data_IF_443058959904
#
_entry.id   IF_443058959904
#
_cell.length_a   1.000
_cell.length_b   1.000
_cell.length_c   1.000
_cell.angle_alpha   90.00
_cell.angle_beta   90.00
_cell.angle_gamma   90.00
#
_symmetry.space_group_name_H-M   'P 1'
#
loop_
_entity.id
_entity.type
_entity.pdbx_description
1 polymer ?
#
# COMPACT_ATOMS: atom_id res chain seq x y z
N UNK A 1 14.98 2.45 -2.11
CA UNK A 1 14.21 1.05 -2.37
C UNK A 1 15.05 0.42 -3.71
N UNK A 2 15.44 -0.48 -3.89
CA UNK A 2 16.04 -1.05 -4.94
C UNK A 2 15.22 -1.58 -6.23
N UNK A 3 16.03 -1.73 -7.39
CA UNK A 3 14.91 -2.12 -8.16
C UNK A 3 15.08 -4.15 -8.10
N UNK A 4 14.37 -4.33 -8.66
CA UNK A 4 14.28 -6.45 -8.14
C UNK A 4 13.70 -6.57 -6.71
N UNK A 5 13.96 -5.19 -5.97
CA UNK A 5 13.25 -5.73 -4.79
C UNK A 5 11.72 -5.99 -3.98
N UNK A 6 11.61 -7.30 -3.43
CA UNK A 6 10.34 -6.95 -2.49
C UNK A 6 10.42 -5.90 -1.46
N UNK A 7 9.73 -5.22 -1.46
CA UNK A 7 9.48 -4.39 -0.04
C UNK A 7 8.26 -4.63 0.84
N UNK A 8 8.31 -5.04 2.31
CA UNK A 8 6.99 -4.71 3.02
C UNK A 8 6.74 -3.76 3.73
N UNK A 9 5.58 -3.27 3.68
CA UNK A 9 5.10 -2.40 3.94
C UNK A 9 4.12 -2.66 4.94
N UNK A 10 4.29 -2.15 6.14
CA UNK A 10 3.01 -2.23 7.47
C UNK A 10 2.56 -1.22 7.67
N UNK A 11 0.92 -1.34 7.34
CA UNK A 11 -0.18 -0.08 7.65
C UNK A 11 -0.36 -0.28 8.87
N UNK A 12 -0.58 0.65 10.12
CA UNK A 12 -1.29 0.74 11.27
C UNK A 12 -2.16 1.40 10.91
N UNK A 13 -3.65 1.44 11.40
CA UNK A 13 -4.91 2.96 10.86
C UNK A 13 -5.68 2.16 11.87
N UNK A 14 -6.66 3.02 12.52
CA UNK A 14 -8.01 3.25 13.17
C UNK A 14 -8.61 3.35 12.52
N UNK A 15 -9.93 2.40 12.67
CA UNK A 15 -11.23 2.14 11.68
C UNK A 15 -12.39 3.09 12.51
N UNK A 16 -11.74 3.86 13.38
CA UNK A 16 -13.16 4.32 13.83
C UNK A 16 -14.02 3.34 14.54
N UNK A 17 -13.93 2.30 14.84
CA UNK A 17 -15.09 1.26 15.52
C UNK A 17 -15.97 0.92 14.33
N UNK A 18 -15.59 1.05 12.98
CA UNK A 18 -16.81 0.51 11.57
C UNK A 18 -16.28 -0.77 11.15
N UNK A 19 -15.50 -1.72 12.13
CA UNK A 19 -15.24 -2.90 11.83
C UNK A 19 -14.74 -3.00 10.40
N UNK A 20 -14.28 -2.41 9.97
CA UNK A 20 -13.65 -3.02 8.53
C UNK A 20 -12.75 -4.07 8.45
N UNK A 21 -13.46 -5.20 7.73
CA UNK A 21 -13.00 -6.02 7.25
C UNK A 21 -12.46 -6.87 5.80
N UNK A 22 -12.38 -5.78 5.18
CA UNK A 22 -12.39 -5.57 3.78
C UNK A 22 -11.19 -4.21 3.13
N UNK A 23 -10.12 -4.41 2.72
CA UNK A 23 -9.44 -3.34 2.00
C UNK A 23 -9.17 -3.83 0.54
N UNK A 24 -9.82 -2.91 -0.27
CA UNK A 24 -8.71 -2.80 -1.48
C UNK A 24 -7.65 -2.05 -1.87
N UNK A 25 -6.35 -2.28 -2.25
CA UNK A 25 -5.11 -1.79 -1.96
C UNK A 25 -5.21 -0.90 -3.34
N UNK A 26 -5.52 0.08 -3.78
CA UNK A 26 -4.58 1.03 -4.90
C UNK A 26 -3.19 2.05 -4.25
N UNK A 27 -2.22 1.39 -4.78
CA UNK A 27 -1.04 1.76 -4.69
C UNK A 27 -0.10 2.30 -5.61
N UNK A 28 0.22 3.13 -5.92
CA UNK A 28 1.35 4.18 -7.18
C UNK A 28 2.56 4.66 -6.87
N UNK A 29 2.72 4.87 -7.59
CA UNK A 29 4.20 5.33 -7.67
C UNK A 29 4.19 6.95 -8.51
N UNK A 30 4.96 7.77 -7.79
CA UNK A 30 4.91 9.29 -8.35
C UNK A 30 5.42 9.56 -8.69
N UNK A 31 5.87 9.87 -9.99
CA UNK A 31 7.79 10.19 -10.15
C UNK A 31 7.22 11.62 -11.08
N UNK A 32 7.63 12.75 -11.04
CA UNK A 32 7.68 13.69 -11.56
C UNK A 32 6.09 13.97 -12.42
N UNK A 33 5.21 13.98 -11.55
CA UNK A 33 3.49 13.60 -12.19
C UNK A 33 2.95 12.99 -12.36
N UNK A 34 4.02 11.97 -12.72
CA UNK A 34 3.36 10.58 -13.21
C UNK A 34 2.73 9.74 -12.13
N UNK A 35 1.69 8.83 -12.31
CA UNK A 35 1.11 7.68 -11.78
C UNK A 35 1.18 6.82 -11.91
N UNK A 36 2.27 5.77 -11.72
CA UNK A 36 2.41 4.43 -12.11
C UNK A 36 1.98 3.25 -11.43
N UNK A 37 1.03 2.17 -11.50
CA UNK A 37 0.34 1.13 -10.37
C UNK A 37 1.45 0.64 -9.81
N UNK A 38 1.92 0.31 -8.52
CA UNK A 38 2.73 -0.35 -7.85
C UNK A 38 2.09 -1.50 -7.72
N UNK A 39 2.90 -2.80 -8.31
CA UNK A 39 2.58 -4.41 -8.16
C UNK A 39 2.94 -4.53 -6.65
N UNK A 40 1.62 -4.75 -5.85
CA UNK A 40 1.60 -5.28 -4.73
C UNK A 40 1.16 -6.91 -5.73
N UNK A 41 2.05 -7.84 -4.47
CA UNK A 41 1.83 -9.33 -5.55
C UNK A 41 2.54 -9.94 -3.73
N UNK A 42 1.81 -11.04 -3.00
CA UNK A 42 0.78 -11.73 -3.19
C UNK A 42 -0.57 -10.03 -2.55
N UNK A 43 -1.33 -9.61 -3.43
CA UNK A 43 -2.29 -8.65 -2.11
C UNK A 43 -2.72 -9.15 -0.96
N UNK A 44 -2.66 -8.78 0.16
CA UNK A 44 -2.91 -9.18 1.02
C UNK A 44 -4.69 -9.89 1.77
N UNK A 45 -5.24 -8.76 1.44
CA UNK A 45 -6.46 -8.32 1.23
C UNK A 45 -7.29 -8.74 0.41
N UNK A 46 -6.96 -9.63 -1.10
CA UNK A 46 -7.49 -9.89 -2.50
C UNK A 46 -8.39 -10.58 -2.10
N UNK A 47 -9.36 -11.52 -2.05
CA UNK A 47 -10.43 -11.99 -1.33
C UNK A 47 -10.38 -12.51 0.06
N UNK A 48 -9.31 -12.16 0.97
CA UNK A 48 -9.31 -12.45 2.31
C UNK A 48 -9.38 -11.51 3.37
N UNK A 49 -11.17 -11.99 4.06
CA UNK A 49 -11.54 -10.65 4.86
C UNK A 49 -10.81 -11.04 5.98
N UNK A 50 -9.64 -11.95 6.31
CA UNK A 50 -9.08 -12.31 7.59
C UNK A 50 -7.53 -11.06 7.82
N UNK A 51 -7.48 -10.44 6.74
CA UNK A 51 -6.07 -10.05 6.31
C UNK A 51 -5.73 -9.29 7.53
N UNK A 52 -6.92 -7.97 7.71
CA UNK A 52 -6.92 -7.60 8.85
C UNK A 52 -6.93 -7.57 10.29
N UNK A 53 -5.61 -7.44 10.45
CA UNK A 53 -5.36 -7.55 12.79
C UNK A 53 -5.30 -6.58 13.18
N UNK A 54 -6.38 -7.35 14.47
CA UNK A 54 -6.61 -6.44 15.57
C UNK A 54 -5.01 -5.90 16.11
N UNK A 55 -4.69 -4.54 16.48
CA UNK A 55 -4.06 -4.51 17.28
C UNK A 55 -4.22 -3.60 18.45
N UNK A 56 -3.37 -3.74 19.46
CA UNK A 56 -3.72 -2.67 20.74
C UNK A 56 -4.14 -1.33 20.48
N UNK A 57 -3.84 -0.77 19.45
CA UNK A 57 -4.69 0.43 19.02
C UNK A 57 -5.26 0.49 17.93
N UNK A 58 -5.89 0.06 17.67
CA UNK A 58 -6.59 -0.16 16.02
C UNK A 58 -6.24 -1.57 15.08
N UNK A 59 -6.20 -1.66 13.67
CA UNK A 59 -6.26 -2.09 13.07
C UNK A 59 -4.54 -2.50 12.30
N UNK A 60 -3.64 -3.15 11.59
CA UNK A 60 -2.76 -3.52 11.10
C UNK A 60 -2.93 -4.61 9.94
N UNK A 61 -2.35 -4.24 9.07
CA UNK A 61 -2.29 -5.39 7.65
C UNK A 61 -0.48 -5.35 7.50
N UNK A 62 -0.13 -5.93 6.78
CA UNK A 62 0.82 -6.12 5.34
C UNK A 62 1.19 -6.53 4.08
N UNK A 63 1.66 -5.57 3.70
CA UNK A 63 1.64 -6.12 2.14
C UNK A 63 2.93 -5.93 1.15
N UNK A 64 3.28 -6.54 0.52
CA UNK A 64 4.37 -6.76 -0.54
C UNK A 64 4.76 -6.08 -1.70
N UNK A 65 5.10 -4.94 -1.70
CA UNK A 65 5.33 -4.16 -2.88
C UNK A 65 6.32 -4.85 -3.48
N UNK A 66 6.67 -4.53 -5.28
CA UNK A 66 7.70 -5.22 -6.60
C UNK A 66 7.94 -3.88 -6.50
N UNK A 67 9.14 -3.69 -6.43
CA UNK A 67 9.86 -2.11 -7.25
C UNK A 67 10.89 -2.98 -8.41
N UNK A 68 9.89 -2.67 -9.67
CA UNK A 68 9.90 -2.65 -11.20
C UNK A 68 11.32 -2.31 -11.45
N UNK A 69 12.10 -3.02 -11.98
CA UNK A 69 13.30 -2.56 -12.58
C UNK A 69 13.03 -1.91 -13.72
N UNK A 70 11.75 -1.21 -14.52
CA UNK A 70 11.47 -0.04 -15.21
C UNK A 70 11.94 1.02 -14.53
N UNK A 71 11.15 1.17 -13.50
CA UNK A 71 11.20 2.26 -12.43
C UNK A 71 11.89 3.16 -13.00
N UNK A 72 12.37 4.72 -13.30
CA UNK A 72 13.19 5.57 -13.17
C UNK A 72 13.70 5.26 -11.79
N UNK A 73 15.63 5.40 -11.63
CA UNK A 73 16.27 5.76 -10.83
C UNK A 73 16.27 7.05 -10.51
N UNK A 74 15.57 7.88 -9.14
CA UNK A 74 14.93 9.08 -8.96
C UNK A 74 13.96 8.64 -7.70
N UNK A 75 14.28 10.38 -7.00
CA UNK A 75 13.17 10.16 -5.99
C UNK A 75 11.94 10.58 -6.46
N UNK A 76 11.06 10.08 -5.84
CA UNK A 76 9.49 10.39 -5.75
C UNK A 76 8.61 10.19 -4.36
N UNK A 77 7.28 9.68 -5.17
CA UNK A 77 6.60 9.65 -3.76
C UNK A 77 5.82 7.82 -4.19
N UNK A 78 5.48 7.41 -3.28
CA UNK A 78 4.76 6.38 -3.21
C UNK A 78 3.15 6.66 -2.66
N UNK A 79 2.09 6.77 -3.63
CA UNK A 79 1.03 7.26 -2.91
C UNK A 79 0.19 5.49 -2.71
N UNK A 80 -0.60 5.69 -1.62
CA UNK A 80 -1.12 4.27 -0.73
C UNK A 80 -2.54 5.04 -0.42
N UNK A 81 -3.12 4.37 -1.25
CA UNK A 81 -4.99 4.24 -0.81
C UNK A 81 -4.95 2.81 -0.57
N UNK A 82 -6.05 2.83 0.49
CA UNK A 82 -7.06 1.78 0.82
C UNK A 82 -8.65 2.04 0.50
N UNK A 83 -9.26 1.40 0.37
CA UNK A 83 -10.41 1.49 0.28
C UNK A 83 -11.50 0.33 1.04
N UNK A 84 -12.44 0.60 1.59
CA UNK A 84 -13.47 -0.56 2.29
C UNK A 84 -14.51 -1.16 1.20
N UNK A 85 -15.23 -1.69 1.36
CA UNK A 85 -16.32 -3.03 0.89
C UNK A 85 -17.01 -1.70 -0.08
N UNK A 86 -17.12 -0.51 0.80
CA UNK A 86 -18.70 0.63 -0.22
C UNK A 86 -17.79 1.05 -0.77
N UNK A 87 -16.39 1.04 -1.28
CA UNK A 87 -15.52 2.05 -2.42
C UNK A 87 -15.10 3.08 -1.47
N UNK A 88 -15.43 3.39 -0.39
CA UNK A 88 -15.02 4.56 0.77
C UNK A 88 -13.41 4.53 0.68
N UNK A 89 -12.55 5.66 0.58
CA UNK A 89 -11.26 5.93 1.13
C UNK A 89 -11.26 5.70 2.27
N UNK A 90 -10.53 4.89 3.17
CA UNK A 90 -10.69 4.57 4.46
C UNK A 90 -9.07 5.36 4.95
N UNK A 91 -8.55 4.87 3.95
CA UNK A 91 -6.23 5.18 4.26
C UNK A 91 -6.16 6.22 2.86
N UNK A 92 -5.18 6.80 2.72
CA UNK A 92 -5.01 7.50 1.91
C UNK A 92 -3.19 8.52 2.46
N UNK A 93 -2.42 7.61 2.09
CA UNK A 93 -1.05 8.60 2.89
C UNK A 93 -0.16 8.71 1.34
N UNK A 94 0.74 9.25 1.55
CA UNK A 94 1.87 9.83 0.76
C UNK A 94 3.49 9.49 1.39
N UNK A 95 4.38 8.73 0.71
CA UNK A 95 5.57 8.47 1.39
C UNK A 95 6.55 8.92 0.42
N UNK A 96 7.77 9.74 0.67
CA UNK A 96 8.67 9.77 0.04
C UNK A 96 9.18 8.79 -0.36
N UNK A 97 9.71 8.35 -1.73
CA UNK A 97 10.99 7.42 -2.08
C UNK A 97 12.09 7.45 -2.80
N UNK A 98 12.88 7.01 -2.56
CA UNK A 98 14.41 6.84 -3.65
C UNK A 98 14.35 5.66 -4.30
N UNK A 99 14.59 5.48 -5.39
CA UNK A 99 14.33 4.02 -6.49
C UNK A 99 16.16 4.53 -6.59
N UNK A 100 16.52 3.21 -6.62
CA UNK A 100 18.31 2.37 -6.25
C UNK A 100 18.41 1.54 -7.31
N UNK A 101 19.10 1.69 -7.93
CA UNK A 101 19.68 0.72 -8.79
C UNK A 101 19.61 -1.00 -7.85
#
# INVERSE_FOLDING_TARGET
>A
MARNATIKVTVRFDDNGNGVSFLKHEVRWVFNYIKTQAAITPDPCDGDHGCIMSATDGKAYWANVFVNNTLPVMKGSMLWESKDANDQNLICFQVPVVITV
#
